data_IF_934559754293
#
_entry.id   IF_934559754293
#
_cell.length_a   1.000
_cell.length_b   1.000
_cell.length_c   1.000
_cell.angle_alpha   90.00
_cell.angle_beta   90.00
_cell.angle_gamma   90.00
#
_symmetry.space_group_name_H-M   'P 1'
#
loop_
_entity.id
_entity.type
_entity.pdbx_description
1 polymer ?
#
# COMPACT_ATOMS: atom_id res chain seq x y z
N UNK A 1 4.87 4.06 -15.95
CA UNK A 1 6.82 3.78 -16.91
C UNK A 1 7.41 2.85 -16.76
N UNK A 2 6.59 1.87 -16.33
CA UNK A 2 7.96 0.14 -16.00
C UNK A 2 8.35 0.48 -15.29
N UNK A 3 8.97 1.66 -13.89
CA UNK A 3 9.98 1.71 -13.33
C UNK A 3 9.61 0.78 -12.13
N UNK A 4 8.55 0.45 -11.77
CA UNK A 4 7.92 -0.21 -10.24
C UNK A 4 8.94 -1.50 -10.07
N UNK A 5 9.48 -2.38 -11.31
CA UNK A 5 10.32 -3.73 -11.02
C UNK A 5 11.51 -3.14 -10.40
N UNK A 6 11.94 -1.94 -10.44
CA UNK A 6 13.08 -1.85 -9.57
C UNK A 6 13.34 -1.47 -7.93
N UNK A 7 11.56 -1.44 -7.80
CA UNK A 7 11.51 -1.55 -6.24
C UNK A 7 11.31 -2.79 -5.63
N UNK A 8 12.12 -3.63 -6.00
CA UNK A 8 12.19 -4.77 -5.47
C UNK A 8 12.10 -5.19 -4.03
N UNK A 9 12.54 -4.52 -3.21
CA UNK A 9 12.73 -4.04 -1.26
C UNK A 9 11.17 -3.76 -0.91
N UNK A 10 10.26 -2.60 -1.57
CA UNK A 10 9.08 -2.34 -1.25
C UNK A 10 8.16 -3.53 -1.95
N UNK A 11 8.62 -3.98 -2.59
CA UNK A 11 7.59 -5.20 -3.35
C UNK A 11 7.48 -6.36 -2.53
N UNK A 12 8.58 -6.72 -2.29
CA UNK A 12 8.78 -7.90 -1.03
C UNK A 12 8.42 -7.49 0.15
N UNK A 13 8.60 -6.31 0.49
CA UNK A 13 7.56 -6.11 1.85
C UNK A 13 6.40 -6.25 1.71
N UNK A 14 5.98 -4.97 0.98
CA UNK A 14 4.66 -5.52 0.65
C UNK A 14 3.93 -6.65 0.58
N UNK A 15 4.52 -7.73 -0.19
CA UNK A 15 3.84 -9.08 -0.11
C UNK A 15 3.84 -10.31 0.80
N UNK A 16 5.21 -9.50 1.96
CA UNK A 16 5.33 -10.22 3.07
C UNK A 16 4.34 -9.86 4.66
N UNK A 17 4.05 -8.32 4.32
CA UNK A 17 3.18 -7.55 5.05
C UNK A 17 1.48 -8.22 5.22
N UNK A 18 1.33 -8.30 3.80
CA UNK A 18 0.39 -8.76 3.40
C UNK A 18 0.02 -10.32 3.97
N UNK A 19 1.07 -10.96 3.97
CA UNK A 19 1.07 -12.92 4.06
C UNK A 19 1.04 -12.89 5.75
N UNK A 20 1.92 -11.89 6.48
CA UNK A 20 2.19 -12.03 7.97
C UNK A 20 0.58 -11.52 8.68
N UNK A 21 -0.01 -10.57 7.85
CA UNK A 21 -1.39 -10.15 8.25
C UNK A 21 -2.79 -10.92 8.03
N UNK A 22 -2.23 -11.87 7.09
CA UNK A 22 -3.49 -13.06 6.74
C UNK A 22 -3.07 -14.11 7.36
N UNK A 23 -1.88 -13.97 7.58
CA UNK A 23 -1.61 -15.45 9.28
C UNK A 23 -1.95 -14.68 10.52
N UNK A 24 -1.90 -13.54 10.36
CA UNK A 24 -2.07 -12.70 11.82
C UNK A 24 -4.20 -13.34 11.85
N UNK A 25 -4.72 -13.35 10.75
CA UNK A 25 -5.96 -13.37 10.61
C UNK A 25 -7.33 -12.41 10.05
N UNK A 26 -6.39 -11.08 10.02
CA UNK A 26 -7.05 -9.98 9.08
C UNK A 26 -6.45 -9.61 8.19
N UNK A 27 -7.05 -9.96 6.64
CA UNK A 27 -6.42 -9.98 5.67
C UNK A 27 -6.45 -8.13 4.97
N UNK A 28 -5.65 -7.50 4.61
CA UNK A 28 -5.85 -6.37 4.29
C UNK A 28 -5.69 -5.91 2.57
N UNK A 29 -6.04 -6.89 1.80
CA UNK A 29 -5.79 -7.27 0.11
C UNK A 29 -7.31 -7.19 0.02
N UNK A 30 -8.46 -7.06 0.88
CA UNK A 30 -9.77 -7.15 0.61
C UNK A 30 -10.29 -6.22 -0.30
N UNK A 31 -9.20 -4.68 -0.47
CA UNK A 31 -10.30 -3.41 -1.24
C UNK A 31 -10.97 -3.79 -2.69
N UNK A 32 -10.35 -4.41 -3.39
CA UNK A 32 -11.24 -5.36 -4.65
C UNK A 32 -12.44 -6.21 -4.81
N UNK A 33 -12.95 -6.39 -3.65
CA UNK A 33 -13.55 -7.39 -3.46
C UNK A 33 -15.05 -6.84 -2.70
N UNK A 34 -15.00 -5.22 -2.20
CA UNK A 34 -15.86 -4.52 -1.61
C UNK A 34 -17.17 -4.32 -2.76
N UNK A 35 -16.62 -3.63 -3.71
CA UNK A 35 -18.05 -3.61 -4.76
C UNK A 35 -18.71 -4.52 -4.70
N UNK A 36 -18.32 -6.27 -5.28
CA UNK A 36 -19.51 -7.26 -4.89
C UNK A 36 -19.64 -7.44 -3.89
N UNK A 37 -19.38 -7.38 -2.41
CA UNK A 37 -19.92 -7.24 -0.91
C UNK A 37 -20.71 -6.65 -0.90
N UNK A 38 -20.81 -5.13 -1.87
CA UNK A 38 -21.91 -4.43 -1.24
C UNK A 38 -22.90 -4.77 -1.92
N UNK A 39 -23.05 -5.40 -3.39
CA UNK A 39 -23.84 -5.90 -4.41
C UNK A 39 -24.62 -6.93 -3.38
N UNK A 40 -24.06 -7.61 -3.06
CA UNK A 40 -24.46 -8.71 -1.97
C UNK A 40 -25.24 -8.46 -0.90
N UNK A 41 -24.96 -7.89 -0.52
CA UNK A 41 -25.71 -6.48 0.71
C UNK A 41 -26.97 -6.04 0.63
N UNK A 42 -27.27 -6.20 -1.04
CA UNK A 42 -28.36 -5.59 -0.98
C UNK A 42 -28.20 -4.20 -1.41
N UNK A 43 -27.37 -3.07 -1.72
CA UNK A 43 -26.75 -1.92 -2.21
C UNK A 43 -27.52 -2.11 -3.16
N UNK A 44 -27.97 -0.64 -3.98
CA UNK A 44 -28.52 -0.56 -5.11
C UNK A 44 -27.14 0.61 -5.76
N UNK A 45 -27.15 0.43 -7.10
CA UNK A 45 -26.31 1.80 -7.72
C UNK A 45 -25.14 1.60 -7.34
N UNK A 46 -24.16 0.16 -6.82
CA UNK A 46 -23.28 0.11 -6.37
C UNK A 46 -22.22 1.15 -7.52
N UNK A 47 -21.30 1.33 -7.11
CA UNK A 47 -20.26 2.46 -8.04
C UNK A 47 -18.92 2.28 -7.08
N UNK A 48 -18.25 1.71 -8.14
CA UNK A 48 -16.53 1.55 -7.99
C UNK A 48 -15.67 2.50 -8.53
N UNK A 49 -14.70 2.92 -7.90
CA UNK A 49 -13.70 4.01 -9.03
C UNK A 49 -12.51 3.57 -8.30
N UNK A 50 -10.97 3.41 -9.15
CA UNK A 50 -9.71 3.47 -8.73
C UNK A 50 -9.02 4.14 -9.17
N UNK A 51 -8.17 5.66 -8.14
CA UNK A 51 -8.04 6.23 -8.43
C UNK A 51 -5.92 5.61 -8.04
N UNK A 52 -5.50 6.34 -8.71
CA UNK A 52 -3.96 6.05 -8.71
C UNK A 52 -3.13 6.84 -8.31
N UNK A 53 -3.01 7.02 -7.08
CA UNK A 53 -2.27 7.72 -5.90
C UNK A 53 -0.80 7.46 -6.11
N UNK A 54 -0.01 8.89 -6.78
CA UNK A 54 1.26 8.51 -6.88
C UNK A 54 2.18 8.16 -5.50
N UNK A 55 3.48 8.11 -5.71
CA UNK A 55 4.18 7.81 -4.39
C UNK A 55 5.49 8.51 -4.65
N UNK A 56 5.75 9.73 -4.06
CA UNK A 56 6.76 10.66 -4.50
C UNK A 56 6.31 11.73 -5.31
N UNK A 57 7.35 12.41 -5.74
CA UNK A 57 7.49 14.04 -6.42
C UNK A 57 7.86 14.10 -8.04
N UNK A 58 7.31 12.29 -8.62
CA UNK A 58 7.61 11.89 -9.89
C UNK A 58 6.85 12.82 -11.04
N UNK A 59 5.50 12.92 -10.58
CA UNK A 59 4.02 13.79 -11.75
C UNK A 59 4.69 14.78 -12.20
N UNK A 60 4.43 14.61 -13.84
CA UNK A 60 4.17 15.88 -14.09
C UNK A 60 3.47 16.76 -13.73
N UNK A 61 2.29 16.70 -13.38
CA UNK A 61 0.88 17.43 -12.77
C UNK A 61 1.41 18.01 -11.19
N UNK A 62 0.93 19.27 -11.38
CA UNK A 62 0.89 19.98 -9.99
C UNK A 62 0.43 19.16 -8.66
N UNK A 63 -0.76 19.09 -8.93
CA UNK A 63 -1.79 18.84 -8.04
C UNK A 63 -1.01 16.94 -6.98
N UNK A 64 -0.94 16.30 -8.37
CA UNK A 64 -0.08 14.92 -8.15
C UNK A 64 0.72 14.67 -7.60
N UNK A 65 1.77 15.77 -7.92
CA UNK A 65 3.52 15.79 -7.30
C UNK A 65 3.01 16.05 -6.09
N UNK A 66 2.44 17.28 -5.83
CA UNK A 66 2.48 17.61 -4.20
C UNK A 66 1.16 16.34 -3.41
N UNK A 67 0.65 15.99 -3.75
CA UNK A 67 0.03 14.45 -3.05
C UNK A 67 0.73 13.10 -3.11
N UNK A 68 1.69 13.58 -3.79
CA UNK A 68 2.81 11.90 -4.00
C UNK A 68 3.58 12.22 -2.69
N UNK A 69 4.05 13.74 -2.75
CA UNK A 69 4.96 14.24 -1.55
C UNK A 69 4.42 13.64 -0.49
N UNK A 70 3.63 14.05 -0.04
CA UNK A 70 2.33 13.48 1.40
C UNK A 70 2.25 12.34 1.18
N UNK A 71 1.84 11.42 0.08
CA UNK A 71 1.71 9.64 0.41
C UNK A 71 3.67 9.04 0.39
N UNK A 72 4.50 9.77 0.09
CA UNK A 72 6.02 9.22 0.34
C UNK A 72 6.04 8.90 1.85
N UNK A 73 5.54 10.78 2.17
CA UNK A 73 5.85 10.63 3.73
C UNK A 73 4.77 9.74 4.53
N UNK A 74 3.46 9.32 4.00
CA UNK A 74 2.93 7.94 4.88
C UNK A 74 3.17 6.84 4.47
N UNK A 75 4.05 6.26 3.38
CA UNK A 75 4.05 5.37 3.41
C UNK A 75 5.62 4.88 3.87
N UNK A 76 6.28 5.98 4.32
CA UNK A 76 7.96 5.83 4.91
C UNK A 76 7.47 5.87 6.84
N UNK A 77 6.57 6.53 6.86
CA UNK A 77 5.86 6.33 8.54
C UNK A 77 4.98 4.87 8.67
N UNK A 78 4.17 4.39 7.73
CA UNK A 78 3.77 3.29 7.90
C UNK A 78 4.54 2.07 7.70
N UNK A 79 5.62 1.93 6.86
CA UNK A 79 6.32 1.03 6.85
C UNK A 79 7.23 0.74 8.46
N UNK A 80 7.45 2.12 9.22
CA UNK A 80 8.11 2.02 10.59
C UNK A 80 7.08 1.53 11.26
N UNK A 81 5.93 1.38 11.04
CA UNK A 81 5.28 1.63 12.05
C UNK A 81 4.49 0.09 12.25
N UNK A 82 3.87 -0.51 11.07
CA UNK A 82 3.56 -2.18 10.86
C UNK A 82 4.07 -3.00 11.28
N UNK A 83 5.84 -2.51 10.32
CA UNK A 83 6.65 -3.66 10.45
C UNK A 83 6.98 -4.64 11.53
N UNK A 84 7.63 -3.79 12.21
CA UNK A 84 7.64 -4.37 13.43
C UNK A 84 6.98 -5.34 14.35
N UNK A 85 5.72 -4.89 14.22
CA UNK A 85 4.87 -5.96 15.31
C UNK A 85 4.39 -7.06 14.46
N UNK A 86 4.04 -6.66 12.68
CA UNK A 86 3.74 -8.00 12.43
C UNK A 86 4.95 -9.28 11.74
N UNK A 87 5.65 -8.41 11.12
CA UNK A 87 7.40 -8.96 11.12
C UNK A 87 8.22 -10.21 12.62
N UNK A 88 8.16 -9.16 13.58
CA UNK A 88 8.61 -9.99 14.44
C UNK A 88 7.50 -11.34 15.13
N UNK A 89 6.21 -10.60 15.67
CA UNK A 89 4.87 -11.23 16.28
C UNK A 89 4.65 -12.80 15.23
N UNK A 90 4.26 -12.39 14.19
CA UNK A 90 4.01 -13.86 13.07
C UNK A 90 5.09 -13.66 12.22
N UNK A 91 5.77 -13.46 12.00
CA UNK A 91 6.39 -13.70 11.02
C UNK A 91 7.62 -14.05 11.27
N UNK A 92 8.19 -14.15 13.02
CA UNK A 92 9.58 -14.17 13.88
C UNK A 92 10.67 -14.05 13.42
N UNK A 93 11.34 -12.41 12.81
CA UNK A 93 12.22 -12.00 12.12
C UNK A 93 12.54 -11.47 13.35
N UNK A 94 13.70 -11.03 13.54
CA UNK A 94 14.47 -10.67 14.20
C UNK A 94 14.42 -9.07 14.47
N UNK A 95 15.10 -8.30 15.48
CA UNK A 95 14.97 -7.10 15.30
C UNK A 95 15.35 -6.14 14.43
N UNK A 96 16.99 -6.75 14.15
CA UNK A 96 18.07 -6.29 13.09
C UNK A 96 17.43 -6.27 12.05
N UNK A 97 16.88 -7.94 11.14
CA UNK A 97 16.58 -8.58 10.41
C UNK A 97 15.38 -7.03 9.88
N UNK A 98 14.55 -6.51 10.59
CA UNK A 98 13.28 -5.52 10.55
C UNK A 98 14.02 -4.11 10.39
N UNK A 99 14.85 -3.89 10.56
CA UNK A 99 15.60 -2.46 10.39
C UNK A 99 16.55 -2.15 9.26
N UNK A 100 17.19 -3.42 8.65
CA UNK A 100 17.56 -3.57 7.92
C UNK A 100 16.25 -3.68 7.15
N UNK A 101 15.65 -4.22 7.07
CA UNK A 101 14.19 -4.42 6.10
C UNK A 101 13.51 -2.67 5.86
N UNK A 102 13.17 -2.02 7.01
CA UNK A 102 12.89 -0.95 7.09
C UNK A 102 13.75 0.27 5.97
N UNK A 103 14.69 0.09 6.75
CA UNK A 103 16.15 1.14 5.69
C UNK A 103 15.94 0.38 4.29
N UNK A 104 16.20 -0.62 3.83
CA UNK A 104 16.19 -0.82 2.30
C UNK A 104 14.85 -0.24 1.91
N UNK A 105 13.47 -0.36 2.40
CA UNK A 105 12.32 0.05 1.66
C UNK A 105 12.17 1.75 1.66
N UNK A 106 12.39 2.43 2.63
CA UNK A 106 13.09 3.62 2.44
C UNK A 106 13.90 4.17 1.59
N UNK A 107 14.59 3.53 1.46
CA UNK A 107 16.24 3.83 0.36
C UNK A 107 15.21 3.77 -0.73
N UNK A 108 14.64 2.67 -1.24
CA UNK A 108 13.37 2.41 -2.53
C UNK A 108 12.34 3.44 -3.02
N UNK A 109 11.62 3.91 -1.35
CA UNK A 109 10.64 4.97 -1.88
C UNK A 109 11.29 6.77 -1.90
N UNK A 110 12.94 6.45 -1.66
CA UNK A 110 12.92 7.68 -1.54
C UNK A 110 13.88 7.85 -3.02
N UNK A 111 13.96 7.11 -3.95
CA UNK A 111 14.82 7.11 -4.74
C UNK A 111 13.94 7.15 -6.20
N UNK A 112 14.14 8.74 -6.81
CA UNK A 112 13.64 9.58 -7.64
C UNK A 112 13.46 8.56 -9.33
N UNK A 113 14.21 7.92 -9.25
CA UNK A 113 14.36 6.79 -10.39
C UNK A 113 12.79 5.28 -10.18
N UNK A 114 12.33 5.60 -9.25
CA UNK A 114 11.09 4.37 -9.34
C UNK A 114 10.02 4.96 -9.05
N UNK A 115 9.31 4.98 -10.19
CA UNK A 115 8.02 5.79 -9.82
C UNK A 115 6.81 4.58 -9.89
N UNK A 116 6.42 4.94 -7.82
CA UNK A 116 5.20 4.02 -7.56
C UNK A 116 3.73 4.47 -7.76
N UNK A 117 2.64 4.00 -7.36
CA UNK A 117 1.81 4.78 -7.22
C UNK A 117 0.80 3.51 -6.59
N UNK A 118 -0.23 3.94 -5.21
CA UNK A 118 -1.20 2.67 -5.03
C UNK A 118 -2.34 3.18 -5.73
N UNK A 119 -3.32 1.93 -5.35
CA UNK A 119 -4.85 1.92 -5.74
C UNK A 119 -5.31 2.37 -4.52
N UNK A 120 -6.41 3.51 -4.53
CA UNK A 120 -7.58 3.57 -3.68
C UNK A 120 -8.76 3.59 -4.33
N UNK A 121 -9.39 2.19 -3.72
CA UNK A 121 -10.59 1.96 -4.04
C UNK A 121 -11.59 2.73 -3.69
N UNK A 122 -12.26 3.90 -4.07
CA UNK A 122 -13.45 4.67 -3.49
C UNK A 122 -14.92 3.68 -4.40
N UNK A 123 -15.76 3.16 -3.50
CA UNK A 123 -17.11 2.24 -3.37
C UNK A 123 -18.16 3.00 -2.79
N UNK A 124 -19.27 3.18 -3.44
CA UNK A 124 -20.47 4.08 -2.84
C UNK A 124 -21.77 3.13 -3.58
N UNK A 125 -23.07 3.18 -2.69
CA UNK A 125 -23.94 2.66 -3.54
C UNK A 125 -24.98 3.17 -2.71
N UNK A 126 -26.14 3.04 -2.74
CA UNK A 126 -27.38 3.54 -2.12
C UNK A 126 -28.06 2.37 -1.27
N UNK A 127 -28.79 2.40 -0.53
CA UNK A 127 -29.35 1.33 0.41
C UNK A 127 -31.00 2.31 0.58
N UNK A 128 -31.69 1.17 0.66
CA UNK A 128 -33.40 1.75 0.48
C UNK A 128 -33.77 1.88 1.88
#
# INVERSE_FOLDING_TARGET
DDTAHKAKEVQSWCRMLVEGIEKFGKPIDGAPTWKQKMEDAGFEDVRQEILKIPIGGWPKDPSLKELGKYQLIQQIQGAESYTPAVFSRVLGWTDEEIQVLIAKVRKEFNDPSIHLYIPIYVIWGKKP
#
